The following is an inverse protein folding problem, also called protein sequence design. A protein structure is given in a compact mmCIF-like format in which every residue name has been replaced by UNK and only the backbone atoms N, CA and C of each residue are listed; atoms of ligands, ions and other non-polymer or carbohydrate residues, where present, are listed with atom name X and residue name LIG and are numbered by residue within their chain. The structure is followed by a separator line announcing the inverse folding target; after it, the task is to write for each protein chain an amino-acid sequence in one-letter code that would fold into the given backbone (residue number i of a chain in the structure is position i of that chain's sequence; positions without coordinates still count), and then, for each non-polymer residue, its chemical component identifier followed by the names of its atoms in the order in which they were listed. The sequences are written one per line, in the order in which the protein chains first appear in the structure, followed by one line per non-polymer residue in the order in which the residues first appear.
data_IF_615623485750
#
_entry.id   IF_615623485750
#
_cell.length_a   1.000
_cell.length_b   1.000
_cell.length_c   1.000
_cell.angle_alpha   90.00
_cell.angle_beta   90.00
_cell.angle_gamma   90.00
#
_symmetry.space_group_name_H-M   'P 1'
#
loop_
_entity.id
_entity.type
_entity.pdbx_description
1 polymer ?
#
# COMPACT_ATOMS: atom_id res chain seq x y z
N UNK A 1 -23.42 8.12 18.28
CA UNK A 1 -22.68 7.04 17.90
C UNK A 1 -21.01 7.82 17.83
N UNK A 2 -19.81 8.10 18.60
CA UNK A 2 -18.94 8.62 19.00
C UNK A 2 -18.03 7.93 17.28
N UNK A 3 -17.93 8.69 16.20
CA UNK A 3 -16.86 8.39 15.32
C UNK A 3 -15.45 8.18 15.76
N UNK A 4 -14.98 6.77 15.75
CA UNK A 4 -13.77 6.59 16.06
C UNK A 4 -12.98 6.40 14.47
N UNK A 5 -11.84 7.50 14.65
CA UNK A 5 -11.28 8.09 13.56
C UNK A 5 -9.81 7.18 13.75
N UNK A 6 -9.50 6.73 12.96
CA UNK A 6 -8.42 6.02 12.95
C UNK A 6 -7.38 6.40 11.80
N UNK A 7 -6.24 6.99 12.42
CA UNK A 7 -5.25 7.79 11.20
C UNK A 7 -5.22 6.80 9.78
N UNK A 8 -4.81 5.66 9.91
CA UNK A 8 -4.64 4.56 8.83
C UNK A 8 -5.39 4.20 8.14
N UNK A 9 -6.78 4.48 8.63
CA UNK A 9 -7.91 4.33 7.80
C UNK A 9 -8.48 5.51 6.87
N UNK A 10 -8.34 6.55 7.42
CA UNK A 10 -8.05 8.06 6.54
C UNK A 10 -7.57 8.06 5.63
N UNK A 11 -5.75 7.28 5.71
CA UNK A 11 -5.73 7.06 4.49
C UNK A 11 -6.38 6.45 3.18
N UNK A 12 -7.03 5.17 3.86
CA UNK A 12 -7.66 4.44 2.74
C UNK A 12 -8.65 4.78 2.69
N UNK A 13 -9.66 5.86 3.32
CA UNK A 13 -11.02 6.48 3.40
C UNK A 13 -11.06 6.90 1.55
N UNK A 14 -12.09 6.57 0.65
CA UNK A 14 -12.59 7.53 -0.22
C UNK A 14 -13.52 8.45 -0.08
N UNK A 15 -13.49 9.07 -1.15
CA UNK A 15 -15.05 10.35 -0.98
C UNK A 15 -15.13 10.63 -2.31
N UNK A 16 -16.31 11.95 -1.93
CA UNK A 16 -17.05 11.96 -3.42
C UNK A 16 -16.48 12.01 -4.69
N UNK A 17 -15.13 12.99 -4.72
CA UNK A 17 -14.03 12.97 -5.65
C UNK A 17 -13.13 12.62 -5.19
N UNK A 18 -12.84 11.46 -4.34
CA UNK A 18 -11.32 10.47 -3.98
C UNK A 18 -11.34 9.09 -4.43
N UNK A 19 -10.64 8.47 -5.28
CA UNK A 19 -10.26 7.54 -5.37
C UNK A 19 -9.25 7.15 -4.56
N UNK A 20 -9.08 6.54 -3.87
CA UNK A 20 -7.42 5.48 -3.81
C UNK A 20 -7.51 5.02 -4.92
N UNK A 21 -5.50 5.29 -5.06
CA UNK A 21 -5.04 4.15 -4.95
C UNK A 21 -4.02 3.58 -4.58
N UNK A 22 -3.59 2.27 -4.43
CA UNK A 22 -2.76 1.21 -3.85
C UNK A 22 -2.53 0.08 -4.91
N UNK A 23 -0.37 0.55 -4.29
CA UNK A 23 0.01 0.07 -4.93
C UNK A 23 -0.02 -1.62 -4.50
N UNK A 24 -0.44 -2.35 -5.63
CA UNK A 24 -0.96 -3.95 -5.33
C UNK A 24 0.50 -4.22 -5.64
N UNK A 25 1.24 -5.16 -4.43
CA UNK A 25 2.69 -5.87 -4.43
C UNK A 25 3.40 -4.68 -4.89
N UNK A 26 3.51 -3.30 -4.63
CA UNK A 26 4.18 -2.25 -5.30
C UNK A 26 3.35 -2.07 -6.54
N UNK A 27 4.58 -2.27 -7.31
CA UNK A 27 4.24 -1.82 -8.74
C UNK A 27 4.72 -2.85 -9.23
N UNK A 28 4.17 -4.30 -9.68
CA UNK A 28 4.08 -5.34 -9.95
C UNK A 28 3.90 -5.53 -11.46
N UNK A 29 3.35 -4.79 -12.28
CA UNK A 29 3.25 -4.58 -13.76
C UNK A 29 4.34 -3.96 -14.22
N UNK A 30 5.37 -3.30 -13.39
CA UNK A 30 6.39 -2.65 -13.67
C UNK A 30 7.74 -3.13 -13.22
N UNK A 31 7.97 -3.47 -11.94
CA UNK A 31 8.73 -3.96 -11.33
C UNK A 31 8.62 -4.87 -10.67
N UNK A 32 9.88 -5.97 -9.96
CA UNK A 32 9.27 -6.93 -9.56
C UNK A 32 8.74 -7.37 -8.48
N UNK A 33 7.71 -7.71 -8.04
CA UNK A 33 6.66 -7.74 -6.79
C UNK A 33 7.23 -8.04 -5.33
N UNK A 34 6.42 -6.81 -4.39
CA UNK A 34 6.89 -7.38 -3.42
C UNK A 34 8.62 -7.15 -2.75
N UNK A 35 9.18 -6.08 -3.33
CA UNK A 35 10.59 -5.95 -3.54
C UNK A 35 10.71 -4.19 -2.99
N UNK A 36 11.71 -3.89 -2.66
CA UNK A 36 12.25 -2.97 -2.72
C UNK A 36 12.51 -1.62 -3.61
N UNK A 37 12.70 -1.94 -4.45
CA UNK A 37 12.51 -1.72 -6.22
C UNK A 37 11.18 -1.24 -6.42
N UNK A 38 9.91 -2.18 -6.43
CA UNK A 38 8.73 -2.09 -6.43
C UNK A 38 8.11 -1.05 -5.92
N UNK A 39 8.49 -1.23 -4.85
CA UNK A 39 7.83 0.10 -3.62
C UNK A 39 8.41 1.35 -4.24
N UNK A 40 9.18 1.27 -4.13
CA UNK A 40 10.62 2.97 -4.58
C UNK A 40 9.81 3.57 -5.54
N UNK A 41 9.59 2.32 -7.26
CA UNK A 41 9.04 3.06 -7.92
C UNK A 41 7.68 3.17 -7.97
N UNK A 42 6.84 2.94 -6.80
CA UNK A 42 5.42 3.02 -6.77
C UNK A 42 5.42 4.21 -6.05
N UNK A 43 5.91 4.93 -5.45
CA UNK A 43 6.20 6.30 -4.41
C UNK A 43 6.89 7.08 -5.69
N UNK A 44 8.13 6.98 -6.20
CA UNK A 44 8.12 7.57 -7.34
C UNK A 44 6.99 8.15 -8.81
N UNK A 45 5.88 6.97 -8.55
CA UNK A 45 4.91 7.28 -9.23
C UNK A 45 3.88 8.09 -8.89
N UNK A 46 3.69 8.97 -7.82
CA UNK A 46 2.77 9.08 -6.98
C UNK A 46 1.86 8.40 -6.36
N UNK A 47 2.20 7.72 -6.11
CA UNK A 47 1.15 6.50 -5.32
C UNK A 47 1.64 6.18 -4.30
N UNK A 48 0.82 6.57 -2.98
CA UNK A 48 1.35 6.80 -1.43
C UNK A 48 1.12 6.03 -0.60
N UNK A 49 0.04 4.94 -1.12
CA UNK A 49 -0.26 3.68 -0.71
C UNK A 49 0.46 2.36 -0.85
N UNK A 50 0.93 1.56 -0.41
CA UNK A 50 1.17 0.35 -0.92
C UNK A 50 0.69 -0.46 0.19
N UNK A 51 0.47 -1.93 -1.12
CA UNK A 51 -0.17 -3.63 -0.59
C UNK A 51 1.09 -4.12 -0.46
N UNK A 52 1.53 -5.23 0.73
CA UNK A 52 2.59 -5.90 0.31
C UNK A 52 1.65 -6.97 0.85
N UNK A 53 2.57 -8.74 0.39
CA UNK A 53 1.99 -9.71 1.53
C UNK A 53 3.44 -9.65 2.16
N UNK A 54 3.08 -10.42 3.53
CA UNK A 54 4.15 -10.84 4.76
C UNK A 54 4.12 -12.38 4.34
N UNK A 55 5.02 -13.72 4.65
CA UNK A 55 5.06 -14.59 5.01
C UNK A 55 6.27 -15.30 6.28
N UNK A 56 6.14 -16.35 6.62
CA UNK A 56 6.76 -16.69 7.72
C UNK A 56 7.75 -17.55 7.56
N UNK A 57 9.09 -17.68 7.36
CA UNK A 57 10.18 -18.07 7.24
C UNK A 57 10.19 -19.78 8.28
N UNK A 58 11.24 -20.70 7.76
CA UNK A 58 11.56 -21.50 9.06
C UNK A 58 12.12 -21.03 10.02
N UNK A 59 12.76 -20.03 10.24
CA UNK A 59 13.86 -19.67 11.10
C UNK A 59 13.05 -18.24 11.88
N UNK A 60 11.23 -18.46 11.68
CA UNK A 60 10.67 -17.26 12.32
C UNK A 60 10.80 -15.65 11.74
N UNK A 61 11.72 -15.92 10.48
CA UNK A 61 11.39 -14.29 9.98
C UNK A 61 10.40 -13.72 9.05
#
# INVERSE_FOLDING_TARGET
MKKHSYRAVEAFRGADKTIRIVGHRGARGVAPENTMLGFKTTIEMGINLLEFDVVLCADGV
#
